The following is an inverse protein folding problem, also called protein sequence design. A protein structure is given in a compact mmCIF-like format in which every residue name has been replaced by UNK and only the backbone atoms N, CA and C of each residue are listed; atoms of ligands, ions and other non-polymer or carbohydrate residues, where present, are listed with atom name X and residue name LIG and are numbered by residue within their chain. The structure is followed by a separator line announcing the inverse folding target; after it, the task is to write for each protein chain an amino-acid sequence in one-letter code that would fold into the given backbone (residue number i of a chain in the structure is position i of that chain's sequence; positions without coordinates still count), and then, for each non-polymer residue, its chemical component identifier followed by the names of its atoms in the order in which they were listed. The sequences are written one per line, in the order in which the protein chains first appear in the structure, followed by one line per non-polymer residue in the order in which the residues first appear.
data_IF_911999683906
#
_entry.id   IF_911999683906
#
_cell.length_a   1.000
_cell.length_b   1.000
_cell.length_c   1.000
_cell.angle_alpha   90.00
_cell.angle_beta   90.00
_cell.angle_gamma   90.00
#
_symmetry.space_group_name_H-M   'P 1'
#
loop_
_entity.id
_entity.type
_entity.pdbx_description
1 polymer ?
#
# COMPACT_ATOMS: atom_id res chain seq x y z
N UNK A 1 24.34 15.38 5.64
CA UNK A 1 22.48 15.45 5.19
C UNK A 1 21.96 14.51 4.89
N UNK A 2 20.75 14.06 5.49
CA UNK A 2 20.37 12.72 5.17
C UNK A 2 19.29 12.68 3.60
N UNK A 3 19.09 11.17 3.39
CA UNK A 3 18.41 11.72 2.69
C UNK A 3 16.50 11.96 3.10
N UNK A 4 16.45 11.58 4.26
CA UNK A 4 15.84 12.00 5.35
C UNK A 4 14.95 13.48 5.17
N UNK A 5 15.92 14.27 5.86
CA UNK A 5 15.80 15.65 5.90
C UNK A 5 15.79 16.30 4.85
N UNK A 6 15.52 15.76 3.31
CA UNK A 6 15.49 16.22 2.14
C UNK A 6 13.92 16.40 1.98
N UNK A 7 13.46 15.45 2.12
CA UNK A 7 12.23 14.62 2.63
C UNK A 7 10.74 15.53 2.92
N UNK A 8 10.92 16.31 4.01
CA UNK A 8 10.53 16.49 4.80
C UNK A 8 10.67 18.58 4.80
N UNK A 9 11.39 19.08 3.76
CA UNK A 9 11.37 20.58 3.87
C UNK A 9 10.45 20.87 2.36
N UNK A 10 9.38 19.80 2.07
CA UNK A 10 8.28 20.28 1.18
C UNK A 10 6.88 20.20 1.92
N UNK A 11 6.37 20.88 1.44
CA UNK A 11 4.93 21.79 1.81
C UNK A 11 3.53 20.40 2.08
N UNK A 12 4.01 19.45 1.31
CA UNK A 12 3.39 18.05 1.41
C UNK A 12 4.18 16.71 1.50
N UNK A 13 5.55 16.80 1.63
CA UNK A 13 5.93 15.21 1.87
C UNK A 13 6.00 14.58 3.24
N UNK A 14 5.36 15.43 4.44
CA UNK A 14 5.03 14.75 5.64
C UNK A 14 3.62 13.60 5.09
N UNK A 15 2.75 14.06 4.53
CA UNK A 15 1.52 13.99 3.86
C UNK A 15 1.43 12.81 3.16
N UNK A 16 2.35 12.82 1.78
CA UNK A 16 2.68 12.24 1.16
C UNK A 16 3.37 10.85 1.37
N UNK A 17 4.17 10.68 2.53
CA UNK A 17 4.98 9.97 3.35
C UNK A 17 3.82 8.70 3.81
N UNK A 18 2.78 9.54 4.44
CA UNK A 18 2.32 8.87 5.38
C UNK A 18 0.84 7.89 4.25
N UNK A 19 0.99 8.46 3.11
CA UNK A 19 -0.07 8.54 2.41
C UNK A 19 0.56 6.83 1.90
N UNK A 20 2.34 7.26 1.71
CA UNK A 20 3.16 5.72 0.74
C UNK A 20 3.30 4.72 1.93
N UNK A 21 3.04 5.42 2.68
CA UNK A 21 3.13 3.89 4.19
C UNK A 21 2.23 2.89 4.08
N UNK A 22 0.86 3.69 4.13
CA UNK A 22 -0.51 3.07 4.09
C UNK A 22 -0.68 2.34 2.76
N UNK A 23 -0.55 2.88 1.32
CA UNK A 23 0.06 2.15 0.19
C UNK A 23 0.63 0.81 0.16
N UNK A 24 2.11 1.03 1.01
CA UNK A 24 2.77 -0.66 1.17
C UNK A 24 2.57 -0.87 2.09
N UNK A 25 1.75 -0.98 3.45
CA UNK A 25 1.21 -1.57 4.23
C UNK A 25 -0.28 -2.68 3.87
N UNK A 26 -0.79 -1.79 2.79
CA UNK A 26 -2.05 -2.56 1.99
C UNK A 26 -1.29 -3.24 0.85
N UNK A 27 -0.74 -2.77 0.24
CA UNK A 27 0.11 -4.22 -0.65
C UNK A 27 1.19 -4.94 -0.63
N UNK A 28 1.35 -5.20 0.67
CA UNK A 28 1.95 -5.93 1.61
C UNK A 28 0.46 -7.42 2.12
N UNK A 29 -0.33 -6.85 2.26
CA UNK A 29 -1.00 -7.71 3.02
C UNK A 29 -1.49 -8.26 1.79
N UNK A 30 -2.00 -7.72 0.34
CA UNK A 30 -2.10 -8.13 -0.64
C UNK A 30 -1.22 -9.33 -1.39
N UNK A 31 -0.19 -9.14 -1.17
CA UNK A 31 1.42 -9.94 -1.80
C UNK A 31 1.05 -11.00 -0.60
N UNK A 32 1.13 -10.73 0.80
CA UNK A 32 0.78 -12.09 1.54
C UNK A 32 -0.55 -12.98 1.37
N UNK A 33 -1.52 -12.38 1.27
CA UNK A 33 -2.82 -12.74 1.19
C UNK A 33 -2.95 -14.01 -0.42
N UNK A 34 -1.97 -13.21 -1.22
CA UNK A 34 -2.19 -13.91 -2.39
C UNK A 34 -0.91 -15.36 -2.32
N UNK A 35 0.18 -15.18 -1.42
CA UNK A 35 0.91 -15.94 -1.20
C UNK A 35 0.18 -17.30 -0.10
N UNK A 36 -0.46 -17.02 0.17
CA UNK A 36 -1.36 -17.69 1.31
C UNK A 36 -2.31 -18.65 0.54
N UNK A 37 -2.60 -17.71 -0.30
CA UNK A 37 -4.07 -18.66 -1.05
C UNK A 37 -3.54 -19.75 -2.11
N UNK A 38 -1.98 -19.56 -2.51
CA UNK A 38 -1.72 -20.66 -3.56
C UNK A 38 -2.01 -20.15 -4.90
N UNK A 39 -2.61 -19.41 -5.28
CA UNK A 39 -3.45 -18.51 -6.45
C UNK A 39 -1.74 -17.93 -7.30
N UNK A 40 -2.02 -18.07 -8.83
CA UNK A 40 -0.96 -17.10 -9.54
C UNK A 40 -1.96 -16.14 -9.62
N UNK A 41 -1.11 -14.78 -10.21
CA UNK A 41 -1.77 -13.81 -10.69
C UNK A 41 -3.09 -14.23 -11.38
N UNK A 42 -2.32 -14.93 -12.85
CA UNK A 42 -3.65 -15.19 -13.64
C UNK A 42 -4.81 -15.89 -13.06
N UNK A 43 -4.61 -17.00 -12.26
CA UNK A 43 -5.97 -17.89 -11.65
C UNK A 43 -6.48 -16.21 -10.83
N UNK A 44 -5.94 -15.73 -10.21
CA UNK A 44 -6.51 -14.45 -9.56
C UNK A 44 -7.32 -13.35 -10.95
N UNK A 45 -6.94 -13.39 -11.74
CA UNK A 45 -7.42 -12.18 -12.89
C UNK A 45 -8.83 -13.14 -13.32
N UNK A 46 -8.74 -14.58 -13.61
CA UNK A 46 -9.92 -15.39 -13.89
C UNK A 46 -10.66 -15.00 -13.20
N UNK A 47 -10.50 -15.33 -11.62
CA UNK A 47 -11.52 -15.38 -10.87
C UNK A 47 -12.26 -14.15 -10.50
N UNK A 48 -11.40 -12.86 -11.06
CA UNK A 48 -12.02 -11.81 -10.89
C UNK A 48 -12.59 -11.07 -11.86
N UNK A 49 -12.74 -11.66 -13.19
CA UNK A 49 -13.19 -11.73 -14.62
C UNK A 49 -12.29 -10.21 -15.12
N UNK A 50 -10.80 -9.92 -14.43
CA UNK A 50 -9.98 -8.98 -15.10
C UNK A 50 -9.19 -9.69 -15.84
N UNK A 51 -8.39 -8.15 -16.57
CA UNK A 51 -7.08 -9.09 -17.41
C UNK A 51 -6.10 -8.77 -16.30
N UNK A 52 -5.30 -9.47 -16.87
CA UNK A 52 -3.87 -9.58 -15.75
C UNK A 52 -3.11 -8.86 -15.74
N UNK A 53 -2.83 -7.67 -16.73
CA UNK A 53 -2.36 -6.68 -16.55
C UNK A 53 -2.66 -5.51 -15.49
N UNK A 54 -4.07 -5.86 -15.28
CA UNK A 54 -4.69 -4.62 -14.32
C UNK A 54 -3.91 -5.45 -12.99
N UNK A 55 -4.17 -6.84 -12.81
CA UNK A 55 -3.60 -7.79 -11.05
C UNK A 55 -2.47 -7.09 -11.30
N UNK A 56 -1.47 -6.99 -12.76
CA UNK A 56 -0.33 -7.16 -12.61
C UNK A 56 0.17 -5.13 -11.82
N UNK A 57 -0.70 -4.83 -12.36
CA UNK A 57 -0.75 -2.94 -11.88
C UNK A 57 -1.37 -2.34 -10.59
N UNK A 58 -2.24 -3.37 -9.81
CA UNK A 58 -2.25 -3.47 -8.88
C UNK A 58 -0.95 -3.60 -7.95
N UNK A 59 -0.67 -4.88 -8.27
CA UNK A 59 0.36 -5.46 -7.34
C UNK A 59 2.22 -5.10 -7.07
N UNK A 60 1.94 -3.90 -8.44
CA UNK A 60 2.97 -2.92 -8.47
C UNK A 60 3.07 -1.82 -7.80
N UNK A 61 1.99 -1.54 -7.53
CA UNK A 61 1.66 0.10 -6.86
C UNK A 61 1.36 0.63 -7.40
N UNK A 62 0.97 0.58 -9.15
CA UNK A 62 1.37 1.87 -9.87
C UNK A 62 -0.11 2.32 -10.14
N UNK A 63 -0.33 4.18 -9.35
CA UNK A 63 -1.50 4.75 -9.09
C UNK A 63 -1.94 4.01 -8.05
N UNK A 64 -3.03 4.97 -7.85
CA UNK A 64 -4.33 5.02 -6.63
C UNK A 64 -4.97 3.75 -6.45
N UNK A 65 -4.80 2.85 -5.83
CA UNK A 65 -5.67 1.48 -5.59
C UNK A 65 -6.75 1.93 -5.23
N UNK A 66 -7.49 1.76 -5.25
CA UNK A 66 -9.38 2.38 -4.60
C UNK A 66 -9.62 0.91 -3.65
N UNK A 67 -10.16 1.72 -2.36
CA UNK A 67 -10.47 0.76 -1.51
C UNK A 67 -11.23 -0.55 -2.04
N UNK A 68 -12.00 -0.66 -2.40
CA UNK A 68 -13.35 -1.65 -2.89
C UNK A 68 -11.89 -2.15 -3.87
N UNK A 69 -11.60 -1.94 -4.42
CA UNK A 69 -10.41 -2.95 -5.31
C UNK A 69 -9.48 -3.94 -4.48
N UNK A 70 -8.74 -3.21 -3.47
CA UNK A 70 -8.19 -4.36 -2.33
C UNK A 70 -9.22 -5.12 -1.83
N UNK A 71 -10.37 -4.63 -1.39
CA UNK A 71 -11.17 -5.76 -1.02
C UNK A 71 -12.00 -6.66 -2.13
N UNK A 72 -12.22 -6.45 -3.18
CA UNK A 72 -12.72 -6.81 -4.73
C UNK A 72 -11.45 -8.35 -4.33
N UNK A 73 -10.08 -7.57 -4.23
CA UNK A 73 -9.12 -9.00 -4.53
C UNK A 73 -8.76 -9.92 -2.94
N UNK A 74 -9.04 -9.66 -1.68
CA UNK A 74 -8.65 -10.05 -0.78
C UNK A 74 -9.80 -10.81 -0.32
N UNK A 75 -11.02 -10.58 -1.33
CA UNK A 75 -12.53 -11.41 -0.94
C UNK A 75 -12.08 -12.35 -2.28
N UNK A 76 -11.85 -12.76 -3.41
CA UNK A 76 -10.91 -13.16 -3.97
C UNK A 76 -10.11 -14.57 -3.89
N UNK A 77 -9.00 -14.04 -2.80
CA UNK A 77 -8.04 -14.58 -2.13
C UNK A 77 -8.41 -15.33 -0.63
N UNK A 78 -10.15 -15.18 -0.49
CA UNK A 78 -10.51 -15.42 0.70
C UNK A 78 -9.77 -15.14 1.98
N UNK A 79 -9.70 -13.94 2.25
CA UNK A 79 -8.80 -13.14 3.14
C UNK A 79 -10.09 -11.62 3.44
N UNK A 80 -9.64 -11.23 4.71
CA UNK A 80 -10.60 -9.78 4.91
C UNK A 80 -9.37 -9.02 5.63
N UNK A 81 -9.24 -7.79 5.45
CA UNK A 81 -8.44 -6.92 5.97
C UNK A 81 -8.86 -5.85 7.36
N UNK A 82 -7.98 -6.50 8.32
CA UNK A 82 -8.25 -5.74 9.66
C UNK A 82 -7.79 -4.14 9.29
N UNK A 83 -8.38 -3.24 10.55
CA UNK A 83 -7.64 -1.65 10.41
C UNK A 83 -7.55 -1.35 11.60
N UNK A 84 -6.79 -1.24 11.98
CA UNK A 84 -6.19 -0.18 13.48
C UNK A 84 -6.00 0.81 13.19
N UNK A 85 -6.19 1.74 14.05
CA UNK A 85 -5.23 3.06 14.11
C UNK A 85 -3.91 3.24 14.70
N UNK A 86 -3.47 3.89 14.20
CA UNK A 86 -1.26 3.98 14.62
C UNK A 86 -1.13 5.13 15.27
N UNK A 87 -0.68 5.53 16.41
CA UNK A 87 0.05 6.97 16.61
C UNK A 87 0.74 7.36 15.37
N UNK A 88 0.21 8.35 14.58
CA UNK A 88 1.39 9.35 14.29
C UNK A 88 2.67 9.54 14.73
N UNK A 89 3.52 8.85 14.69
CA UNK A 89 4.88 9.14 14.83
C UNK A 89 5.34 10.88 14.73
N UNK A 90 5.41 11.63 15.64
CA UNK A 90 5.76 12.96 16.16
C UNK A 90 7.15 12.94 15.17
N UNK A 91 6.95 13.68 14.45
CA UNK A 91 8.01 14.31 13.40
C UNK A 91 8.83 14.74 14.19
N UNK A 92 10.19 14.32 14.27
CA UNK A 92 10.98 14.90 15.36
C UNK A 92 10.72 16.55 14.77
N UNK A 93 10.94 17.49 15.57
CA UNK A 93 10.72 19.19 15.18
C UNK A 93 12.45 19.14 14.40
N UNK A 94 12.25 19.61 13.70
CA UNK A 94 13.42 19.90 12.94
C UNK A 94 14.70 20.57 14.17
N UNK A 95 15.62 19.90 14.03
CA UNK A 95 16.30 20.05 15.41
C UNK A 95 16.57 21.79 14.89
N UNK A 96 16.93 22.62 16.06
CA UNK A 96 16.48 23.96 15.98
C UNK A 96 18.37 23.72 15.50
N UNK A 97 18.26 24.68 14.70
CA UNK A 97 20.09 24.81 14.18
C UNK A 97 20.20 26.20 15.17
N UNK A 98 20.82 25.97 16.64
CA UNK A 98 21.59 26.96 17.33
C UNK A 98 22.55 27.38 17.21
#
# INVERSE_FOLDING_TARGET
MTLRDRITSVPDGARDLAAARLRCEALKLLHQALEESGMSKTELAAKLGVRKSAVTQVFRGDGNVRVNTLADYLWALGRDADLSLAQRADIPEPLDRS
#
